data_IF_047782510704
#
_entry.id   IF_047782510704
#
_cell.length_a   1.000
_cell.length_b   1.000
_cell.length_c   1.000
_cell.angle_alpha   90.00
_cell.angle_beta   90.00
_cell.angle_gamma   90.00
#
_symmetry.space_group_name_H-M   'P 1'
#
loop_
_entity.id
_entity.type
_entity.pdbx_description
1 polymer ?
#
# COMPACT_ATOMS: atom_id res chain seq x y z
N UNK A 1 -4.49 0.49 20.82
CA UNK A 1 -3.64 1.26 20.95
C UNK A 1 -2.62 1.15 19.66
N UNK A 2 -2.73 2.25 19.05
CA UNK A 2 -1.28 2.56 18.26
C UNK A 2 -0.20 2.41 18.37
N UNK A 3 0.53 1.05 17.90
CA UNK A 3 2.09 0.95 17.95
C UNK A 3 3.00 2.55 18.05
N UNK A 4 3.83 2.55 18.75
CA UNK A 4 4.77 3.64 18.73
C UNK A 4 5.66 3.29 17.68
N UNK A 5 5.97 4.82 16.63
CA UNK A 5 6.38 4.91 15.68
C UNK A 5 7.90 3.77 15.25
N UNK A 6 8.17 4.11 16.56
CA UNK A 6 9.64 3.02 16.66
C UNK A 6 9.58 1.41 16.50
N UNK A 7 8.38 0.81 17.23
CA UNK A 7 7.73 -0.55 16.85
C UNK A 7 7.37 -0.49 15.54
N UNK A 8 6.72 0.24 14.75
CA UNK A 8 6.28 0.22 13.59
C UNK A 8 7.83 -0.44 12.88
N UNK A 9 8.62 1.22 12.41
CA UNK A 9 10.01 0.89 11.82
C UNK A 9 10.28 -0.16 12.33
N UNK A 10 10.39 -0.89 13.40
CA UNK A 10 11.69 -1.91 13.90
C UNK A 10 10.89 -3.38 13.41
N UNK A 11 9.27 -3.51 13.04
CA UNK A 11 8.54 -4.64 12.58
C UNK A 11 8.57 -4.81 10.80
N UNK A 12 8.31 -3.82 10.32
CA UNK A 12 8.75 -3.38 8.87
C UNK A 12 10.01 -3.98 8.25
N UNK A 13 11.60 -3.48 8.76
CA UNK A 13 12.69 -3.95 8.61
C UNK A 13 12.91 -5.23 8.87
N UNK A 14 12.01 -6.00 9.63
CA UNK A 14 11.91 -7.63 9.94
C UNK A 14 12.67 -7.68 11.61
N UNK A 15 12.56 -6.88 12.22
CA UNK A 15 13.33 -7.04 13.96
C UNK A 15 12.11 -7.98 14.77
N UNK A 16 12.97 -8.95 14.96
CA UNK A 16 12.21 -9.76 16.22
C UNK A 16 12.21 -8.79 17.33
N UNK A 17 10.73 -8.19 17.76
CA UNK A 17 10.26 -7.29 18.86
C UNK A 17 9.85 -7.91 19.63
N UNK A 18 9.38 -7.58 20.96
CA UNK A 18 8.57 -8.13 21.98
C UNK A 18 6.47 -9.01 21.45
N UNK A 19 6.38 -8.11 20.52
CA UNK A 19 5.01 -8.29 19.68
C UNK A 19 4.95 -9.66 19.08
N UNK A 20 6.03 -9.97 17.93
CA UNK A 20 6.74 -11.04 17.37
C UNK A 20 6.43 -12.07 18.55
N UNK A 21 7.09 -11.96 19.01
CA UNK A 21 7.54 -13.30 20.16
C UNK A 21 6.19 -13.64 20.91
N UNK A 22 5.31 -12.76 21.27
CA UNK A 22 4.19 -12.74 21.84
C UNK A 22 2.88 -13.43 21.23
N UNK A 23 2.98 -13.19 19.70
CA UNK A 23 2.07 -13.85 18.80
C UNK A 23 2.76 -15.15 18.44
N UNK A 24 4.07 -15.39 18.57
CA UNK A 24 4.32 -16.99 18.62
C UNK A 24 4.22 -17.75 19.24
N UNK A 25 4.02 -17.29 20.58
CA UNK A 25 3.50 -18.21 21.78
C UNK A 25 2.12 -17.98 22.45
N UNK A 26 1.70 -17.21 21.91
CA UNK A 26 0.22 -17.05 22.43
C UNK A 26 -0.88 -17.42 21.63
N UNK A 27 -0.22 -17.97 20.14
CA UNK A 27 -1.04 -18.38 18.56
C UNK A 27 -0.60 -19.76 18.14
N UNK A 28 -0.82 -20.70 17.53
CA UNK A 28 -0.19 -21.88 17.36
C UNK A 28 0.04 -21.88 15.49
N UNK A 29 0.57 -20.37 15.65
CA UNK A 29 0.91 -19.60 14.62
C UNK A 29 2.64 -19.53 14.18
N UNK A 30 2.99 -20.65 13.03
CA UNK A 30 4.42 -20.47 12.75
C UNK A 30 4.92 -19.07 12.71
N UNK A 31 6.11 -19.40 13.23
CA UNK A 31 6.99 -18.36 12.92
C UNK A 31 6.90 -16.95 12.42
N UNK A 32 6.96 -17.64 10.97
CA UNK A 32 7.23 -17.09 9.82
C UNK A 32 5.81 -16.63 9.27
N UNK A 33 5.16 -16.74 9.79
CA UNK A 33 3.20 -16.38 9.45
C UNK A 33 3.04 -14.86 10.52
N UNK A 34 3.91 -15.50 11.64
CA UNK A 34 3.98 -14.07 12.84
C UNK A 34 4.34 -13.10 12.10
N UNK A 35 5.78 -13.09 11.58
CA UNK A 35 6.47 -12.06 11.59
C UNK A 35 5.59 -11.55 10.09
N UNK A 36 5.50 -11.96 8.90
CA UNK A 36 4.45 -11.76 8.02
C UNK A 36 3.31 -10.69 8.51
N UNK A 37 2.50 -11.24 9.20
CA UNK A 37 1.42 -10.33 9.85
C UNK A 37 1.78 -9.23 10.82
N UNK A 38 2.75 -9.33 11.53
CA UNK A 38 3.31 -8.38 12.58
C UNK A 38 3.73 -7.14 11.25
N UNK A 39 4.63 -7.60 10.27
CA UNK A 39 4.78 -6.41 8.92
C UNK A 39 3.99 -5.59 8.68
N UNK A 40 2.41 -6.80 7.79
CA UNK A 40 1.30 -6.44 7.35
C UNK A 40 0.54 -5.43 7.90
N UNK A 41 0.19 -5.75 9.56
CA UNK A 41 -0.10 -4.69 10.37
C UNK A 41 0.64 -3.79 10.86
N UNK A 42 2.03 -3.45 11.01
CA UNK A 42 2.67 -2.85 11.07
C UNK A 42 2.70 -1.52 9.93
N UNK A 43 2.80 -1.54 8.76
CA UNK A 43 2.04 -1.21 7.62
C UNK A 43 1.02 -0.20 8.03
N UNK A 44 -0.24 -1.29 8.01
CA UNK A 44 -1.86 -0.81 8.19
C UNK A 44 -1.65 0.30 8.98
N UNK A 45 -1.27 0.09 10.39
CA UNK A 45 -1.66 1.25 11.86
C UNK A 45 -0.26 1.92 11.03
N UNK A 46 0.44 2.48 9.67
CA UNK A 46 1.36 3.62 9.51
C UNK A 46 0.24 4.60 8.82
N UNK A 47 -0.68 3.66 8.48
CA UNK A 47 -1.41 4.89 6.98
C UNK A 47 -2.55 5.14 8.19
N UNK A 48 -2.95 4.71 9.45
CA UNK A 48 -3.64 5.90 10.62
C UNK A 48 -2.18 6.83 11.23
N UNK A 49 -1.58 7.08 10.98
CA UNK A 49 -0.60 8.37 11.37
C UNK A 49 -1.07 9.15 11.20
N UNK A 50 -0.89 10.26 11.65
CA UNK A 50 -1.58 11.55 10.88
C UNK A 50 -0.17 12.37 10.56
N UNK A 51 1.30 11.77 10.46
CA UNK A 51 2.16 11.85 9.43
C UNK A 51 3.20 10.33 9.94
N UNK A 52 4.18 10.71 8.87
CA UNK A 52 5.23 9.91 8.65
C UNK A 52 6.36 10.87 8.96
N UNK A 53 7.30 10.03 10.07
CA UNK A 53 8.25 10.67 10.23
C UNK A 53 9.63 10.15 9.05
N UNK A 54 10.90 10.57 8.57
CA UNK A 54 11.87 9.81 7.90
C UNK A 54 12.02 8.46 8.25
N UNK A 55 12.38 7.61 9.10
CA UNK A 55 12.57 5.70 9.25
C UNK A 55 11.34 5.48 8.70
N UNK A 56 9.93 6.26 9.31
CA UNK A 56 8.89 5.33 9.09
C UNK A 56 8.88 5.33 7.33
N UNK A 57 8.87 6.46 7.19
CA UNK A 57 8.52 6.82 5.60
C UNK A 57 9.71 5.61 4.56
N UNK A 58 11.20 5.23 5.35
CA UNK A 58 11.99 4.81 4.29
C UNK A 58 11.51 3.15 4.91
N UNK A 59 11.22 2.93 5.55
CA UNK A 59 10.79 1.62 6.40
C UNK A 59 9.74 1.13 5.60
N UNK A 60 9.13 2.16 5.40
CA UNK A 60 7.63 1.53 4.04
C UNK A 60 7.94 1.33 2.53
N UNK A 61 9.16 2.30 2.23
CA UNK A 61 9.93 2.19 1.27
C UNK A 61 10.39 1.03 0.77
N UNK A 62 11.16 0.39 2.02
CA UNK A 62 11.55 -0.39 1.68
C UNK A 62 10.54 -1.73 1.89
N UNK A 63 9.58 -2.15 2.32
CA UNK A 63 8.51 -3.21 2.51
C UNK A 63 7.92 -2.75 0.88
N UNK A 64 8.02 -1.58 0.53
CA UNK A 64 6.77 -1.78 -0.34
C UNK A 64 7.45 -2.47 -2.19
N UNK A 65 8.72 -2.29 -2.01
CA UNK A 65 9.70 -2.75 -3.31
C UNK A 65 10.52 -4.43 -2.70
N UNK A 66 10.88 -4.66 -1.28
CA UNK A 66 11.83 -5.72 -1.15
C UNK A 66 11.10 -6.63 -0.13
N UNK A 67 10.27 -6.14 0.40
CA UNK A 67 9.25 -7.86 0.95
C UNK A 67 8.81 -8.57 0.36
N UNK A 68 9.04 -9.76 0.92
CA UNK A 68 8.81 -11.26 0.17
C UNK A 68 7.38 -11.51 -0.04
N UNK A 69 6.65 -10.90 1.03
CA UNK A 69 5.16 -11.21 1.29
C UNK A 69 4.18 -9.93 0.41
N UNK A 70 3.64 -10.54 -0.36
CA UNK A 70 2.90 -9.32 -1.33
C UNK A 70 1.65 -8.48 -0.54
N UNK A 71 1.29 -9.23 0.62
CA UNK A 71 0.45 -8.33 0.98
C UNK A 71 0.70 -7.25 2.21
N UNK A 72 2.62 -7.49 2.52
CA UNK A 72 3.02 -6.45 3.29
C UNK A 72 3.27 -5.46 2.74
N UNK A 73 3.68 -5.50 0.70
CA UNK A 73 4.11 -5.00 0.23
C UNK A 73 2.55 -3.86 0.13
N UNK A 74 1.55 -4.61 -0.60
CA UNK A 74 0.55 -3.89 -0.74
C UNK A 74 0.09 -3.03 0.65
N UNK A 75 0.62 -2.83 1.80
CA UNK A 75 -0.29 -2.82 2.79
C UNK A 75 0.60 -1.13 3.15
N UNK A 76 2.24 -1.63 2.40
CA UNK A 76 3.34 -0.53 3.05
C UNK A 76 3.03 0.69 1.60
N UNK A 77 2.54 0.21 0.46
CA UNK A 77 2.16 1.20 -0.43
C UNK A 77 1.26 1.93 -0.46
N UNK A 78 0.07 1.39 0.60
CA UNK A 78 -1.44 1.79 0.84
C UNK A 78 -1.04 3.07 1.51
N UNK A 79 -0.31 2.66 2.71
CA UNK A 79 0.57 3.77 3.76
C UNK A 79 0.70 5.39 3.24
N UNK A 80 1.53 4.43 2.35
CA UNK A 80 2.39 6.06 1.60
C UNK A 80 1.58 6.57 0.57
N UNK A 81 0.60 5.72 -0.35
CA UNK A 81 -0.25 6.80 -0.81
C UNK A 81 -1.32 7.61 0.02
N UNK A 82 -1.87 7.08 1.42
CA UNK A 82 -2.72 8.05 2.24
C UNK A 82 -1.91 8.78 2.46
N UNK A 83 -0.55 9.11 3.59
CA UNK A 83 0.20 10.47 3.41
C UNK A 83 -0.03 11.14 2.70
N UNK A 84 0.44 10.87 1.16
CA UNK A 84 0.28 11.64 0.48
C UNK A 84 1.51 12.69 0.44
N UNK A 85 1.33 13.53 -0.79
CA UNK A 85 2.87 14.03 -1.77
C UNK A 85 3.33 13.66 -2.59
N UNK A 86 4.51 13.94 -3.38
CA UNK A 86 5.28 13.54 -4.63
C UNK A 86 5.46 12.23 -4.67
N UNK A 87 6.26 11.78 -3.16
CA UNK A 87 6.60 10.28 -3.16
C UNK A 87 5.36 9.29 -3.13
N UNK A 88 3.98 9.53 -2.95
CA UNK A 88 3.33 8.83 -2.94
C UNK A 88 2.35 8.52 -3.95
N UNK A 89 2.79 9.52 -4.49
CA UNK A 89 1.72 9.91 -6.29
C UNK A 89 3.29 9.29 -7.27
N UNK A 90 4.27 9.18 -6.73
CA UNK A 90 5.23 8.51 -7.68
C UNK A 90 5.41 6.91 -7.65
N UNK A 91 4.58 6.68 -6.11
CA UNK A 91 4.76 4.99 -5.43
C UNK A 91 3.62 4.61 -6.51
N UNK A 92 2.40 5.43 -6.27
CA UNK A 92 1.20 5.22 -7.06
C UNK A 92 1.47 5.04 -8.88
N UNK A 93 2.27 5.67 -9.26
CA UNK A 93 2.34 5.44 -10.54
C UNK A 93 2.90 4.10 -10.52
N UNK A 94 4.35 4.02 -10.39
CA UNK A 94 4.87 2.83 -9.83
C UNK A 94 4.29 1.37 -10.38
N UNK A 95 2.78 1.16 -9.29
CA UNK A 95 2.20 0.39 -9.09
C UNK A 95 1.25 0.33 -10.23
N UNK A 96 1.29 0.97 -11.71
CA UNK A 96 0.14 0.98 -12.19
C UNK A 96 0.68 0.30 -13.41
N UNK A 97 2.23 0.04 -13.61
CA UNK A 97 3.14 -0.85 -14.51
C UNK A 97 3.84 -1.69 -13.13
N UNK A 98 3.22 -2.45 -12.37
CA UNK A 98 3.95 -4.03 -11.20
C UNK A 98 3.32 -5.08 -12.45
N UNK A 99 4.36 -6.18 -12.49
CA UNK A 99 3.89 -7.34 -13.51
C UNK A 99 2.84 -7.95 -12.67
N UNK A 100 2.40 -8.03 -11.75
CA UNK A 100 1.52 -8.76 -10.52
C UNK A 100 -0.15 -7.85 -11.17
N UNK A 101 -0.94 -8.31 -11.78
CA UNK A 101 -2.11 -7.66 -12.37
C UNK A 101 -2.84 -7.48 -10.71
N UNK A 102 -2.94 -8.48 -9.82
CA UNK A 102 -3.70 -7.95 -8.69
C UNK A 102 -3.25 -7.04 -7.63
N UNK A 103 -2.05 -6.42 -7.78
CA UNK A 103 -1.37 -5.57 -7.34
C UNK A 103 -1.96 -4.22 -8.35
N UNK A 104 -1.54 -4.09 -9.81
CA UNK A 104 -2.36 -2.98 -10.39
C UNK A 104 -3.73 -3.12 -10.05
N UNK A 105 -4.75 -4.00 -9.74
CA UNK A 105 -5.93 -3.60 -9.57
C UNK A 105 -6.00 -2.69 -8.06
N UNK A 106 -5.01 -3.53 -7.24
CA UNK A 106 -5.37 -2.65 -5.56
C UNK A 106 -5.52 -1.50 -5.70
N UNK A 107 -4.05 -0.99 -6.85
CA UNK A 107 -3.25 0.97 -6.80
C UNK A 107 -4.62 1.32 -7.08
N UNK A 108 -5.40 0.62 -7.79
CA UNK A 108 -6.85 1.71 -8.58
C UNK A 108 -7.75 1.77 -6.96
N UNK A 109 -7.83 0.81 -6.56
CA UNK A 109 -8.67 1.22 -5.01
C UNK A 109 -8.04 1.87 -4.03
N UNK A 110 -6.94 1.86 -3.96
CA UNK A 110 -6.11 2.48 -3.05
C UNK A 110 -5.86 4.12 -3.35
N UNK A 111 -6.44 4.44 -4.71
CA UNK A 111 -6.13 5.98 -4.61
C UNK A 111 -7.77 6.28 -4.55
N UNK A 112 -8.92 5.69 -4.81
CA UNK A 112 -9.98 5.67 -4.10
C UNK A 112 -10.36 6.19 -2.64
N UNK A 113 -9.38 5.95 -1.80
CA UNK A 113 -9.52 5.93 -0.42
C UNK A 113 -8.47 7.25 -0.13
N UNK A 114 -7.92 7.82 -1.47
CA UNK A 114 -7.75 9.47 -0.81
C UNK A 114 -8.37 10.56 -0.69
N UNK A 115 -7.99 10.98 0.87
CA UNK A 115 -9.28 11.69 1.07
C UNK A 115 -9.57 12.93 0.38
N UNK A 116 -8.19 13.56 0.05
CA UNK A 116 -8.43 15.06 -1.13
C UNK A 116 -8.73 14.65 -2.49
N UNK A 117 -10.03 15.56 -2.55
CA UNK A 117 -10.24 14.91 -3.47
C UNK A 117 -9.60 15.80 -4.89
N UNK A 118 -9.03 16.50 -5.59
CA UNK A 118 -8.12 16.89 -6.18
C UNK A 118 -7.02 15.96 -6.47
N UNK A 119 -6.42 15.83 -5.17
CA UNK A 119 -5.60 14.71 -5.56
C UNK A 119 -5.52 13.29 -5.83
N UNK A 120 -7.46 12.78 -5.67
CA UNK A 120 -8.06 11.36 -5.52
C UNK A 120 -8.03 11.67 -7.26
N UNK A 121 -8.64 12.68 -7.75
CA UNK A 121 -8.90 13.16 -9.18
C UNK A 121 -7.96 12.74 -10.08
N UNK A 122 -6.43 13.24 -9.75
CA UNK A 122 -5.03 13.44 -10.43
C UNK A 122 -4.82 11.44 -10.29
N UNK A 123 -4.76 11.12 -9.34
CA UNK A 123 -4.07 9.90 -9.01
C UNK A 123 -4.95 8.22 -9.93
N UNK A 124 -6.49 8.84 -9.85
CA UNK A 124 -7.58 7.82 -10.33
C UNK A 124 -7.38 8.21 -12.12
N UNK A 125 -7.02 9.48 -12.96
CA UNK A 125 -7.33 9.46 -13.72
C UNK A 125 -5.74 9.19 -14.51
N UNK A 126 -4.19 9.47 -13.82
CA UNK A 126 -3.48 8.85 -14.22
C UNK A 126 -3.19 7.05 -14.38
N UNK A 127 -3.91 6.45 -13.23
CA UNK A 127 -3.83 4.95 -13.34
C UNK A 127 -5.28 4.81 -14.63
N UNK A 128 -6.49 5.32 -14.80
CA UNK A 128 -7.15 4.75 -16.14
C UNK A 128 -6.21 4.71 -17.32
N UNK A 129 -5.42 6.23 -17.45
CA UNK A 129 -4.99 6.59 -18.55
C UNK A 129 -3.48 5.61 -18.97
N UNK A 130 -2.86 4.92 -17.71
CA UNK A 130 -1.90 4.02 -17.57
C UNK A 130 -2.33 2.18 -17.79
N UNK A 131 -4.00 2.25 -17.46
CA UNK A 131 -4.57 0.93 -17.64
C UNK A 131 -5.60 0.58 -18.46
N UNK A 132 -5.61 1.41 -19.74
CA UNK A 132 -6.52 1.34 -20.28
C UNK A 132 -6.23 0.36 -21.63
N UNK A 133 -4.85 0.26 -21.64
CA UNK A 133 -4.48 -0.85 -22.46
C UNK A 133 -3.62 -1.34 -21.62
N UNK A 134 -3.85 -2.29 -20.44
CA UNK A 134 -3.30 -3.34 -19.97
C UNK A 134 -3.41 -4.26 -20.37
N UNK A 135 -2.20 -5.36 -20.44
CA UNK A 135 -2.43 -6.57 -21.00
C UNK A 135 -3.83 -7.66 -20.07
N UNK A 136 -4.01 -7.46 -19.32
CA UNK A 136 -5.06 -8.44 -18.81
C UNK A 136 -6.79 -7.48 -18.57
N UNK A 137 -7.23 -8.72 -19.26
CA UNK A 137 -8.55 -8.12 -19.17
C UNK A 137 -9.33 -7.46 -18.18
N UNK A 138 -8.85 -7.77 -17.37
CA UNK A 138 -10.41 -7.46 -15.66
C UNK A 138 -9.55 -6.27 -15.29
N UNK A 139 -8.23 -5.53 -15.51
CA UNK A 139 -7.35 -4.67 -15.33
C UNK A 139 -8.09 -3.74 -16.52
N UNK A 140 -8.16 -3.78 -17.50
CA UNK A 140 -9.00 -2.86 -18.95
C UNK A 140 -10.01 -2.76 -18.60
N UNK A 141 -10.86 -3.83 -17.67
CA UNK A 141 -12.31 -3.73 -17.65
C UNK A 141 -12.68 -2.58 -16.75
N UNK A 142 -12.01 -2.76 -15.75
CA UNK A 142 -11.84 -1.47 -14.71
C UNK A 142 -11.67 -0.35 -14.94
N UNK A 143 -10.60 -0.38 -15.34
CA UNK A 143 -10.28 1.42 -16.02
C UNK A 143 -11.36 2.05 -16.91
N UNK A 144 -11.63 0.96 -18.08
CA UNK A 144 -12.84 1.35 -19.08
C UNK A 144 -14.41 1.66 -18.02
N UNK A 145 -14.30 0.75 -16.84
CA UNK A 145 -16.15 0.64 -16.37
C UNK A 145 -15.61 1.93 -15.29
N UNK A 146 -14.49 2.87 -15.02
CA UNK A 146 -14.62 4.46 -14.41
C UNK A 146 -13.97 5.02 -15.18
N UNK A 147 -13.66 5.23 -16.30
CA UNK A 147 -13.84 5.89 -17.53
C UNK A 147 -15.08 6.50 -17.96
N UNK A 148 -16.25 5.52 -17.97
CA UNK A 148 -17.20 5.35 -18.19
C UNK A 148 -17.81 6.02 -17.47
N UNK A 149 -17.67 5.76 -16.12
CA UNK A 149 -18.75 6.42 -15.04
C UNK A 149 -17.81 7.95 -14.96
N UNK A 150 -16.78 8.04 -15.11
CA UNK A 150 -16.46 9.34 -15.27
C UNK A 150 -16.68 10.47 -16.38
N UNK A 151 -17.57 9.17 -17.53
CA UNK A 151 -17.96 10.63 -18.74
C UNK A 151 -17.71 12.04 -17.79
N UNK A 152 -16.52 12.69 -18.36
CA UNK A 152 -15.86 13.68 -17.85
C UNK A 152 -16.91 15.13 -17.05
N UNK A 153 -17.14 15.44 -16.25
CA UNK A 153 -18.12 17.20 -15.64
C UNK A 153 -16.82 17.99 -16.24
N UNK A 154 -17.21 18.51 -17.25
CA UNK A 154 -16.91 19.69 -18.56
C UNK A 154 -16.01 20.30 -17.52
#
# INVERSE_FOLDING_TARGET
MAQDENTLVSLLIGRRTPRVSEMEREAFVPPFLAAKYARESAAREAAELPHLSAPLTAALLRASFEDEEEDVRAAARHALIIHGGTLGDAMHLVLTMDPNPEVRHSAFDEALEVGDDARRASLVRQAVESLIGDDEESVRARARAFADASEWSE
#
